data_IF_598151612757
#
_entry.id   IF_598151612757
#
_cell.length_a   1.000
_cell.length_b   1.000
_cell.length_c   1.000
_cell.angle_alpha   90.00
_cell.angle_beta   90.00
_cell.angle_gamma   90.00
#
_symmetry.space_group_name_H-M   'P 1'
#
loop_
_entity.id
_entity.type
_entity.pdbx_description
1 polymer ?
#
# COMPACT_ATOMS: atom_id res chain seq x y z
N UNK A 1 27.04 5.85 35.41
CA UNK A 1 26.95 6.71 34.38
C UNK A 1 25.95 7.96 34.04
N UNK A 2 26.31 9.26 34.22
CA UNK A 2 25.78 10.19 34.52
C UNK A 2 24.86 10.79 32.81
N UNK A 3 23.81 10.61 33.41
CA UNK A 3 23.03 11.66 32.09
C UNK A 3 22.82 12.89 32.35
N UNK A 4 23.74 13.90 31.76
CA UNK A 4 23.75 15.21 31.43
C UNK A 4 22.61 15.79 30.92
N UNK A 5 21.30 16.18 31.97
CA UNK A 5 20.03 17.00 31.34
C UNK A 5 20.60 18.51 30.83
N UNK A 6 21.22 18.32 30.14
CA UNK A 6 21.19 19.83 29.54
C UNK A 6 20.31 20.48 28.64
N UNK A 7 19.60 21.21 29.48
CA UNK A 7 18.43 21.91 29.07
C UNK A 7 18.43 23.59 28.54
N UNK A 8 18.69 23.55 27.56
CA UNK A 8 19.05 24.40 26.30
C UNK A 8 18.53 24.41 25.08
N UNK A 9 17.23 23.66 25.06
CA UNK A 9 16.70 23.96 23.31
C UNK A 9 15.57 24.64 23.45
N UNK A 10 15.47 26.17 22.24
CA UNK A 10 14.59 26.77 22.64
C UNK A 10 13.27 25.65 21.86
N UNK A 11 12.37 26.59 22.55
CA UNK A 11 10.90 25.38 22.37
C UNK A 11 10.29 25.43 21.34
N UNK A 12 10.82 26.28 20.31
CA UNK A 12 10.54 26.44 19.05
C UNK A 12 10.83 25.53 18.26
N UNK A 13 12.31 24.73 18.47
CA UNK A 13 12.85 23.90 17.90
C UNK A 13 12.54 22.34 18.05
N UNK A 14 11.65 22.12 19.62
CA UNK A 14 11.53 21.06 19.48
C UNK A 14 10.19 20.86 19.16
N UNK A 15 8.86 21.68 18.96
CA UNK A 15 7.87 21.61 18.28
C UNK A 15 7.78 21.82 16.76
N UNK A 16 9.06 22.26 16.09
CA UNK A 16 9.51 22.19 14.63
C UNK A 16 9.57 20.72 14.62
N UNK A 17 10.59 19.68 15.52
CA UNK A 17 11.00 18.58 15.58
C UNK A 17 9.40 17.30 15.25
N UNK A 18 9.27 17.51 16.49
CA UNK A 18 7.82 17.10 17.20
C UNK A 18 6.79 16.84 15.49
N UNK A 19 6.49 18.28 15.04
CA UNK A 19 5.76 18.21 13.93
C UNK A 19 6.59 17.59 13.17
N UNK A 20 7.53 18.06 12.64
CA UNK A 20 8.03 17.05 11.60
C UNK A 20 8.28 15.54 11.46
N UNK A 21 8.48 15.44 12.67
CA UNK A 21 8.13 13.52 13.11
C UNK A 21 6.71 13.42 12.87
N UNK A 22 5.50 13.76 13.48
CA UNK A 22 4.29 13.69 13.41
C UNK A 22 3.86 13.56 12.11
N UNK A 23 4.43 14.48 10.92
CA UNK A 23 4.20 14.40 9.47
C UNK A 23 4.99 12.96 9.12
N UNK A 24 6.05 13.29 9.20
CA UNK A 24 6.66 11.75 8.42
C UNK A 24 6.21 10.75 8.91
N UNK A 25 5.98 10.17 10.46
CA UNK A 25 4.80 9.16 11.01
C UNK A 25 4.00 8.97 9.82
N UNK A 26 2.70 10.18 9.72
CA UNK A 26 1.74 10.13 8.91
C UNK A 26 2.26 9.88 7.45
N UNK A 27 2.97 10.09 6.95
CA UNK A 27 3.70 9.87 5.46
C UNK A 27 3.90 8.62 5.00
N UNK A 28 4.45 8.25 6.19
CA UNK A 28 5.31 6.44 6.32
C UNK A 28 3.85 6.05 6.23
N UNK A 29 3.04 5.93 7.33
CA UNK A 29 1.93 5.27 7.36
C UNK A 29 0.76 5.20 5.92
N UNK A 30 0.29 6.33 5.57
CA UNK A 30 -0.09 6.58 4.22
C UNK A 30 0.26 5.85 2.85
N UNK A 31 2.03 5.67 3.07
CA UNK A 31 2.93 4.72 1.73
C UNK A 31 2.43 3.43 2.63
N UNK A 32 2.26 2.46 3.37
CA UNK A 32 2.59 1.62 3.47
C UNK A 32 1.33 0.96 3.08
N UNK A 33 0.37 1.84 3.41
CA UNK A 33 -1.49 1.25 3.50
C UNK A 33 -1.51 1.62 1.68
N UNK A 34 -0.72 2.31 1.01
CA UNK A 34 -1.56 2.55 -0.02
C UNK A 34 -1.03 1.07 -0.94
N UNK A 35 0.27 0.71 -0.71
CA UNK A 35 1.19 -0.22 -0.96
C UNK A 35 0.43 -1.62 -0.85
N UNK A 36 0.21 -1.62 0.34
CA UNK A 36 -0.72 -2.96 1.11
C UNK A 36 -2.03 -3.11 0.33
N UNK A 37 -2.65 -1.75 -0.14
CA UNK A 37 -4.00 -2.20 -0.69
C UNK A 37 -4.13 -2.42 -2.08
N UNK A 38 -2.63 -2.40 -2.75
CA UNK A 38 -2.37 -1.87 -4.29
C UNK A 38 -1.86 -4.05 -4.24
N UNK A 39 -1.18 -4.27 -3.54
CA UNK A 39 -0.55 -5.33 -3.15
C UNK A 39 -1.86 -6.62 -2.95
N UNK A 40 -2.94 -6.33 -2.42
CA UNK A 40 -4.18 -7.05 -1.98
C UNK A 40 -4.97 -7.24 -3.13
N UNK A 41 -5.07 -5.77 -3.79
CA UNK A 41 -5.82 -5.84 -4.96
C UNK A 41 -5.48 -6.84 -6.16
N UNK A 42 -4.13 -6.38 -6.62
CA UNK A 42 -3.66 -7.13 -7.34
C UNK A 42 -3.54 -8.91 -7.01
N UNK A 43 -3.62 -9.13 -5.81
CA UNK A 43 -3.43 -10.50 -5.20
C UNK A 43 -5.03 -10.80 -5.54
N UNK A 44 -5.97 -10.56 -5.15
CA UNK A 44 -7.27 -10.80 -5.08
C UNK A 44 -7.56 -10.83 -6.94
N UNK A 45 -7.17 -10.35 -7.95
CA UNK A 45 -7.10 -10.21 -9.03
C UNK A 45 -6.39 -11.61 -9.76
N UNK A 46 -5.38 -11.57 -9.29
CA UNK A 46 -4.15 -12.91 -10.00
C UNK A 46 -4.54 -14.11 -9.39
N UNK A 47 -5.18 -14.34 -8.19
CA UNK A 47 -6.17 -15.74 -7.53
C UNK A 47 -6.96 -15.72 -8.44
N UNK A 48 -8.10 -15.14 -8.75
CA UNK A 48 -9.38 -14.93 -9.28
C UNK A 48 -8.64 -15.84 -10.94
N UNK A 49 -7.95 -15.19 -11.60
CA UNK A 49 -7.32 -15.68 -13.41
C UNK A 49 -7.15 -16.72 -13.03
N UNK A 50 -6.23 -17.66 -11.58
CA UNK A 50 -5.73 -18.70 -11.59
C UNK A 50 -6.75 -19.55 -11.34
N UNK A 51 -7.70 -19.06 -10.52
CA UNK A 51 -9.00 -20.25 -10.37
C UNK A 51 -9.31 -20.64 -11.60
N UNK A 52 -9.64 -19.70 -12.62
CA UNK A 52 -10.43 -19.25 -14.15
C UNK A 52 -9.36 -20.56 -15.14
N UNK A 53 -7.94 -20.35 -14.82
CA UNK A 53 -7.30 -20.90 -15.21
C UNK A 53 -7.83 -22.48 -15.27
N UNK A 54 -7.20 -22.69 -13.80
CA UNK A 54 -7.53 -24.08 -13.41
C UNK A 54 -8.86 -24.69 -13.31
N UNK A 55 -9.94 -23.59 -13.94
CA UNK A 55 -11.01 -24.25 -14.29
C UNK A 55 -11.35 -24.70 -15.73
N UNK A 56 -10.69 -24.81 -16.75
CA UNK A 56 -10.13 -24.78 -18.32
C UNK A 56 -10.25 -23.24 -18.64
N UNK A 57 -10.77 -22.11 -18.41
CA UNK A 57 -10.50 -21.25 -19.19
C UNK A 57 -9.63 -20.18 -18.94
N UNK A 58 -8.77 -20.47 -20.71
CA UNK A 58 -7.53 -20.15 -20.85
C UNK A 58 -8.04 -18.61 -21.84
N UNK A 59 -8.93 -17.98 -21.82
CA UNK A 59 -8.90 -16.85 -22.50
C UNK A 59 -8.11 -15.73 -22.42
N UNK A 60 -7.81 -14.91 -23.30
CA UNK A 60 -6.92 -13.99 -22.88
C UNK A 60 -7.25 -13.04 -22.34
N UNK A 61 -8.39 -12.60 -22.35
CA UNK A 61 -8.60 -11.51 -20.81
C UNK A 61 -8.10 -12.28 -19.62
N UNK A 62 -8.81 -13.54 -19.50
CA UNK A 62 -8.21 -14.22 -18.06
C UNK A 62 -6.60 -14.29 -17.66
N UNK A 63 -6.01 -14.83 -18.82
CA UNK A 63 -4.03 -14.76 -18.69
C UNK A 63 -3.53 -13.35 -18.42
N UNK A 64 -4.27 -12.39 -19.26
CA UNK A 64 -3.58 -11.20 -19.02
C UNK A 64 -3.86 -10.83 -17.71
N UNK A 65 -5.72 -10.89 -16.87
CA UNK A 65 -5.61 -10.15 -15.87
C UNK A 65 -4.71 -11.31 -14.38
N UNK A 66 -4.30 -12.68 -14.80
CA UNK A 66 -2.95 -12.77 -13.84
C UNK A 66 -2.02 -12.33 -13.91
N UNK A 67 -1.04 -11.66 -14.80
CA UNK A 67 0.48 -11.00 -15.23
C UNK A 67 0.13 -10.18 -14.62
N UNK A 68 -1.24 -9.24 -15.20
CA UNK A 68 -1.40 -7.96 -14.52
C UNK A 68 -1.65 -7.84 -12.81
N UNK A 69 -2.10 -8.93 -11.81
CA UNK A 69 -2.59 -8.77 -10.56
C UNK A 69 -0.65 -9.14 -10.31
N UNK A 70 0.11 -10.44 -10.90
CA UNK A 70 1.46 -10.54 -10.24
C UNK A 70 2.19 -9.49 -10.21
N UNK A 71 1.98 -8.58 -11.39
CA UNK A 71 3.06 -7.69 -11.98
C UNK A 71 2.64 -6.48 -10.55
N UNK A 72 1.46 -6.24 -10.23
CA UNK A 72 1.02 -5.24 -9.06
C UNK A 72 1.66 -5.82 -8.03
N UNK A 73 1.47 -6.96 -7.69
CA UNK A 73 1.98 -7.55 -6.17
C UNK A 73 3.51 -7.16 -6.39
N UNK A 74 4.60 -7.73 -7.29
CA UNK A 74 5.76 -7.27 -7.34
C UNK A 74 5.93 -5.77 -7.12
N UNK A 75 5.46 -5.25 -7.93
CA UNK A 75 5.19 -3.73 -8.19
C UNK A 75 5.26 -3.32 -6.82
N UNK A 76 4.24 -3.90 -6.04
CA UNK A 76 4.15 -3.24 -4.54
C UNK A 76 5.26 -3.58 -3.61
N UNK A 77 5.72 -4.55 -3.64
CA UNK A 77 6.08 -4.97 -2.81
C UNK A 77 7.68 -4.71 -2.94
N UNK A 78 8.24 -4.62 -4.52
CA UNK A 78 9.49 -4.05 -4.61
C UNK A 78 9.41 -2.72 -4.00
N UNK A 79 8.54 -1.41 -4.18
CA UNK A 79 8.44 -0.25 -3.77
C UNK A 79 8.61 -0.09 -2.12
N UNK A 80 7.42 -0.93 -1.74
CA UNK A 80 7.71 -1.32 -0.28
C UNK A 80 9.34 -1.20 0.65
N UNK A 81 10.09 -2.39 -0.44
CA UNK A 81 11.87 -2.03 0.20
C UNK A 81 12.58 -1.41 -0.66
N UNK A 82 12.56 -0.96 -1.63
CA UNK A 82 13.00 0.43 -2.10
C UNK A 82 12.86 1.39 -2.09
N UNK A 83 11.43 1.77 -2.18
CA UNK A 83 10.36 3.06 -1.97
C UNK A 83 11.30 4.45 -1.10
N UNK A 84 11.29 5.26 -1.01
CA UNK A 84 11.67 6.33 -0.05
C UNK A 84 10.16 6.88 0.09
N UNK A 85 9.57 6.70 1.64
CA UNK A 85 8.50 7.20 1.96
C UNK A 85 8.59 8.46 2.01
N UNK A 86 9.83 9.43 2.18
CA UNK A 86 9.60 10.75 1.94
C UNK A 86 9.20 11.30 -0.24
N UNK A 87 9.28 10.61 -0.80
CA UNK A 87 8.96 10.77 -2.18
C UNK A 87 8.01 10.01 -2.38
N UNK A 88 6.89 10.01 -1.25
CA UNK A 88 5.49 9.59 -1.47
C UNK A 88 4.45 10.73 -1.94
N UNK A 89 4.19 10.98 -2.82
CA UNK A 89 3.42 12.15 -3.11
C UNK A 89 2.06 11.93 -4.25
N UNK A 90 1.24 10.89 -3.80
CA UNK A 90 0.14 10.45 -4.31
C UNK A 90 -0.72 11.03 -3.77
N UNK A 91 -1.61 11.63 -4.50
CA UNK A 91 -2.96 12.60 -4.27
C UNK A 91 -4.06 11.90 -3.63
N UNK A 92 -4.81 12.52 -2.97
CA UNK A 92 -5.56 12.09 -2.00
C UNK A 92 -6.75 11.52 -2.75
N UNK A 93 -7.32 11.55 -3.97
CA UNK A 93 -7.84 11.16 -4.52
C UNK A 93 -8.00 9.56 -5.39
N UNK A 94 -6.30 9.24 -5.89
CA UNK A 94 -5.73 8.37 -6.10
C UNK A 94 -5.68 7.47 -4.95
N UNK A 95 -5.18 8.34 -3.59
CA UNK A 95 -5.16 7.14 -2.77
C UNK A 95 -6.60 6.25 -1.95
N UNK A 96 -7.11 7.38 -1.76
CA UNK A 96 -9.25 6.87 -1.88
C UNK A 96 -9.66 5.82 -2.81
N UNK A 97 -9.41 5.55 -4.04
CA UNK A 97 -9.61 5.17 -5.49
C UNK A 97 -9.22 3.78 -5.26
N UNK A 98 -7.82 3.73 -4.66
CA UNK A 98 -7.01 2.24 -4.32
C UNK A 98 -7.79 1.18 -3.07
N UNK A 99 -7.88 2.20 -2.14
CA UNK A 99 -8.75 1.98 -0.87
C UNK A 99 -9.67 1.53 -1.11
N UNK A 100 -11.23 2.40 -1.83
CA UNK A 100 -12.41 1.94 -1.86
C UNK A 100 -12.26 1.13 -3.10
N UNK A 101 -11.19 0.46 -4.02
CA UNK A 101 -11.27 0.02 -4.87
C UNK A 101 -10.72 -1.81 -4.61
N UNK A 102 -10.25 -1.59 -3.82
CA UNK A 102 -9.70 -2.82 -3.03
C UNK A 102 -10.84 -3.48 -2.11
N UNK A 103 -11.77 -2.30 -1.08
CA UNK A 103 -12.83 -2.39 -0.12
C UNK A 103 -13.78 -3.32 -0.77
N UNK A 104 -14.18 -2.69 -2.05
CA UNK A 104 -15.08 -3.39 -3.34
C UNK A 104 -15.17 -4.35 -3.61
N UNK A 105 -13.55 -4.74 -4.31
CA UNK A 105 -13.49 -6.01 -4.37
C UNK A 105 -13.58 -6.77 -3.72
N UNK A 106 -13.10 -7.00 -2.61
CA UNK A 106 -13.18 -7.92 -1.33
C UNK A 106 -14.57 -7.92 -1.00
N UNK A 107 -15.22 -6.83 -1.17
CA UNK A 107 -16.27 -7.88 -0.85
C UNK A 107 -17.40 -8.25 -1.57
N UNK A 108 -17.00 -7.95 -3.20
CA UNK A 108 -17.55 -8.92 -4.33
C UNK A 108 -17.08 -10.13 -4.16
N UNK A 109 -15.85 -10.59 -3.73
CA UNK A 109 -15.63 -11.75 -3.71
C UNK A 109 -15.81 -12.88 -2.28
N UNK A 110 -15.85 -12.17 -1.13
CA UNK A 110 -16.69 -12.73 -0.09
C UNK A 110 -17.76 -13.29 -0.49
N UNK A 111 -18.85 -13.17 -1.26
CA UNK A 111 -19.78 -13.93 -1.59
C UNK A 111 -19.56 -14.92 -2.53
N UNK A 112 -18.83 -15.08 -3.45
CA UNK A 112 -18.12 -16.28 -4.39
C UNK A 112 -17.43 -17.02 -3.59
N UNK A 113 -16.79 -17.21 -2.27
CA UNK A 113 -16.35 -18.05 -1.52
C UNK A 113 -17.27 -18.41 -0.20
N UNK A 114 -18.48 -18.50 -0.35
CA UNK A 114 -19.32 -19.17 0.68
C UNK A 114 -20.37 -20.08 -0.31
#
# INVERSE_FOLDING_TARGET
MVCHHNSRYPLRSQAERFCRVKRYCAGVKRFYLFYVCLATYGAVFGLSAVSAIVAGDSSLPIVLAGIAGLGMVIGSLYEMVTGSTAAFNIGDLAFWAVVVGTVVILFLQVPKLV
#
